data_IF_171597921355
#
_entry.id   IF_171597921355
#
_cell.length_a   1.000
_cell.length_b   1.000
_cell.length_c   1.000
_cell.angle_alpha   90.00
_cell.angle_beta   90.00
_cell.angle_gamma   90.00
#
_symmetry.space_group_name_H-M   'P 1'
#
loop_
_entity.id
_entity.type
_entity.pdbx_description
1 polymer ?
#
# COMPACT_ATOMS: atom_id res chain seq x y z
N UNK A 1 9.57 -22.92 29.36
CA UNK A 1 9.46 -23.84 28.12
C UNK A 1 9.87 -22.64 27.00
N UNK A 2 11.12 -23.38 26.43
CA UNK A 2 11.76 -22.14 25.18
C UNK A 2 11.12 -22.97 24.26
N UNK A 3 10.38 -22.00 23.41
CA UNK A 3 9.12 -21.88 22.66
C UNK A 3 10.30 -22.25 21.07
N UNK A 4 10.40 -24.05 20.71
CA UNK A 4 11.66 -23.92 19.47
C UNK A 4 10.91 -23.47 18.54
N UNK A 5 10.75 -22.53 17.88
CA UNK A 5 10.43 -22.00 16.46
C UNK A 5 11.04 -22.06 15.65
N UNK A 6 11.34 -23.47 14.50
CA UNK A 6 11.89 -23.64 13.67
C UNK A 6 11.95 -22.92 12.66
N UNK A 7 13.66 -23.14 12.46
CA UNK A 7 13.74 -22.06 11.10
C UNK A 7 12.86 -22.54 9.87
N UNK A 8 11.98 -21.47 9.78
CA UNK A 8 11.40 -21.98 8.04
C UNK A 8 12.11 -20.54 6.87
N UNK A 9 12.05 -20.00 7.12
CA UNK A 9 13.25 -18.91 6.36
C UNK A 9 14.67 -19.10 5.69
N UNK A 10 15.44 -19.39 5.33
CA UNK A 10 16.90 -19.63 4.53
C UNK A 10 17.35 -18.14 4.63
N UNK A 11 16.81 -17.17 4.30
CA UNK A 11 16.98 -15.91 4.12
C UNK A 11 16.18 -14.83 4.91
N UNK A 12 16.72 -13.93 4.56
CA UNK A 12 15.74 -12.61 5.86
C UNK A 12 14.66 -12.39 5.37
N UNK A 13 13.94 -12.08 6.05
CA UNK A 13 12.28 -12.28 5.92
C UNK A 13 11.93 -10.67 5.08
N UNK A 14 11.71 -10.39 4.41
CA UNK A 14 11.46 -9.36 3.68
C UNK A 14 9.78 -8.73 3.92
N UNK A 15 8.91 -9.54 4.39
CA UNK A 15 7.26 -9.11 4.48
C UNK A 15 7.17 -10.02 6.33
N UNK A 16 6.46 -9.62 6.97
CA UNK A 16 5.42 -10.42 8.11
C UNK A 16 4.15 -9.34 8.56
N UNK A 17 2.95 -9.77 7.81
CA UNK A 17 1.81 -8.92 8.56
C UNK A 17 0.73 -10.17 9.50
N UNK A 18 -0.01 -9.88 9.83
CA UNK A 18 -1.46 -10.50 10.25
C UNK A 18 -2.49 -9.69 9.92
N UNK A 19 -3.31 -11.31 9.18
CA UNK A 19 -4.62 -10.75 8.49
C UNK A 19 -5.57 -10.01 9.83
N UNK A 20 -6.02 -9.13 9.29
CA UNK A 20 -6.77 -8.28 10.09
C UNK A 20 -8.38 -8.76 10.53
N UNK A 21 -8.80 -10.05 9.58
CA UNK A 21 -10.06 -10.81 10.35
C UNK A 21 -9.41 -11.91 10.95
N UNK A 22 -8.06 -11.96 11.22
CA UNK A 22 -7.79 -12.84 12.52
C UNK A 22 -7.92 -14.72 12.21
N UNK A 23 -7.14 -14.59 11.29
CA UNK A 23 -7.62 -15.99 10.38
C UNK A 23 -6.24 -16.23 9.90
N UNK A 24 -4.78 -15.67 9.81
CA UNK A 24 -3.82 -16.25 9.60
C UNK A 24 -2.60 -14.98 9.54
N UNK A 25 -1.53 -15.37 9.54
CA UNK A 25 -0.26 -14.52 9.49
C UNK A 25 0.89 -14.56 7.77
N UNK A 26 1.11 -14.44 7.42
CA UNK A 26 1.83 -14.45 6.21
C UNK A 26 3.69 -14.01 7.11
N UNK A 27 4.60 -14.77 5.94
CA UNK A 27 5.57 -14.51 6.37
C UNK A 27 6.15 -14.57 4.99
N UNK A 28 7.57 -13.76 4.05
CA UNK A 28 7.96 -13.76 3.23
C UNK A 28 9.80 -13.51 3.24
N UNK A 29 10.37 -14.35 2.76
CA UNK A 29 11.83 -14.25 2.38
C UNK A 29 12.06 -13.39 1.27
N UNK A 30 13.23 -12.93 0.90
CA UNK A 30 13.90 -12.66 -0.42
C UNK A 30 14.38 -13.70 -0.96
N UNK A 31 14.26 -15.14 -0.71
CA UNK A 31 14.11 -15.93 -1.60
C UNK A 31 12.96 -16.45 -2.28
N UNK A 32 11.84 -15.84 -2.48
CA UNK A 32 10.61 -16.09 -2.97
C UNK A 32 9.69 -17.05 -2.15
N UNK A 33 10.20 -17.60 -0.68
CA UNK A 33 9.42 -18.35 0.09
C UNK A 33 8.27 -17.35 0.92
N UNK A 34 7.14 -17.69 0.38
CA UNK A 34 6.07 -16.99 0.95
C UNK A 34 5.79 -17.97 1.73
N UNK A 35 4.99 -17.31 3.16
CA UNK A 35 4.42 -19.06 3.94
C UNK A 35 3.11 -18.41 4.81
N UNK A 36 2.09 -18.99 4.26
CA UNK A 36 0.49 -18.63 5.05
C UNK A 36 0.77 -19.66 6.39
N UNK A 37 0.77 -18.74 7.76
CA UNK A 37 0.44 -19.39 8.95
C UNK A 37 -1.36 -19.40 9.75
N UNK A 38 -1.41 -20.38 10.78
CA UNK A 38 -2.70 -20.06 11.67
C UNK A 38 -2.07 -18.97 12.61
N UNK A 39 -2.62 -18.53 13.39
CA UNK A 39 -2.46 -17.80 14.20
C UNK A 39 -1.61 -18.22 15.68
N UNK A 40 -1.98 -19.66 15.55
CA UNK A 40 -0.80 -20.68 16.46
C UNK A 40 0.15 -20.39 16.03
N UNK A 41 1.08 -20.00 15.12
CA UNK A 41 2.33 -20.58 14.38
C UNK A 41 2.22 -21.73 13.07
N UNK A 42 1.38 -22.62 13.30
CA UNK A 42 1.20 -23.66 12.57
C UNK A 42 1.54 -23.35 10.92
N UNK A 43 2.02 -23.62 9.50
CA UNK A 43 2.51 -23.91 8.33
C UNK A 43 0.97 -24.19 7.88
N UNK A 44 0.11 -23.47 7.45
CA UNK A 44 -1.12 -23.96 6.31
C UNK A 44 -0.71 -24.00 5.27
N UNK A 45 -0.29 -23.07 4.65
CA UNK A 45 0.62 -23.29 2.66
C UNK A 45 2.14 -22.66 2.90
N UNK A 46 3.02 -22.67 1.74
CA UNK A 46 4.33 -22.68 1.25
C UNK A 46 3.79 -22.41 -0.09
N UNK A 47 4.26 -21.32 -0.39
CA UNK A 47 4.27 -20.50 -2.34
C UNK A 47 6.01 -20.32 -2.10
N UNK A 48 6.01 -20.74 -3.64
CA UNK A 48 7.24 -19.74 -4.19
C UNK A 48 6.69 -18.67 -4.91
N UNK A 49 6.89 -17.22 -5.17
CA UNK A 49 5.85 -16.25 -5.90
C UNK A 49 6.71 -16.08 -7.15
N UNK A 50 7.91 -16.60 -7.67
CA UNK A 50 8.67 -16.67 -8.70
C UNK A 50 8.78 -15.66 -9.45
N UNK A 51 9.54 -14.67 -8.17
CA UNK A 51 9.61 -12.98 -8.27
C UNK A 51 11.24 -13.34 -8.45
N UNK A 52 12.03 -14.01 -8.64
CA UNK A 52 13.47 -13.89 -8.17
C UNK A 52 14.05 -13.75 -7.47
N UNK A 53 13.53 -11.92 -6.88
CA UNK A 53 13.81 -12.13 -5.62
C UNK A 53 12.68 -10.92 -5.02
N UNK A 54 12.09 -11.43 -4.35
CA UNK A 54 10.76 -10.68 -3.23
C UNK A 54 11.59 -9.00 -2.92
N UNK A 55 10.81 -8.26 -2.91
CA UNK A 55 11.03 -6.98 -2.14
C UNK A 55 10.28 -6.73 -1.04
N UNK A 56 9.33 -6.93 -1.50
CA UNK A 56 7.98 -6.65 -0.37
C UNK A 56 7.43 -7.61 -0.44
N UNK A 57 6.66 -8.26 0.82
CA UNK A 57 5.44 -8.84 1.01
C UNK A 57 4.19 -8.40 1.98
N UNK A 58 2.59 -7.68 1.67
CA UNK A 58 1.93 -7.72 2.39
C UNK A 58 0.52 -8.31 2.76
N UNK A 59 0.03 -7.94 3.59
CA UNK A 59 -1.70 -8.59 3.66
C UNK A 59 -2.40 -7.43 3.47
N UNK A 60 -3.58 -7.54 2.71
CA UNK A 60 -4.52 -6.63 2.43
C UNK A 60 -5.71 -6.12 3.85
N UNK A 61 -5.32 -4.80 3.61
CA UNK A 61 -6.48 -4.39 5.05
C UNK A 61 -7.76 -5.04 5.59
N UNK A 62 -8.14 -5.59 3.91
CA UNK A 62 -9.55 -6.87 4.58
C UNK A 62 -9.27 -8.25 5.26
N UNK A 63 -7.95 -8.22 5.39
CA UNK A 63 -7.51 -9.80 5.67
C UNK A 63 -7.81 -10.88 4.66
N UNK A 64 -7.92 -10.58 3.48
CA UNK A 64 -8.41 -11.65 2.43
C UNK A 64 -7.21 -11.78 1.39
N UNK A 65 -6.33 -10.62 1.34
CA UNK A 65 -5.16 -11.02 0.23
C UNK A 65 -3.82 -10.81 0.84
N UNK A 66 -3.19 -11.42 0.06
CA UNK A 66 -1.48 -11.41 0.08
C UNK A 66 -1.09 -11.33 -1.10
N UNK A 67 -0.12 -10.19 -0.84
CA UNK A 67 0.97 -9.94 -2.55
C UNK A 67 2.60 -9.54 -1.99
N UNK A 68 3.05 -10.25 -3.34
CA UNK A 68 4.63 -10.19 -2.98
C UNK A 68 4.90 -9.47 -4.16
N UNK A 69 5.99 -8.31 -4.53
CA UNK A 69 6.47 -7.69 -5.25
C UNK A 69 8.07 -8.28 -5.27
N UNK A 70 8.50 -7.85 -6.19
CA UNK A 70 9.61 -8.64 -6.84
C UNK A 70 10.16 -8.07 -8.34
N UNK A 71 11.30 -9.04 -8.97
CA UNK A 71 11.71 -8.08 -10.61
C UNK A 71 10.83 -8.95 -11.30
N UNK A 72 9.39 -9.25 -11.40
CA UNK A 72 8.34 -9.82 -12.03
C UNK A 72 7.77 -8.00 -12.78
N UNK A 73 7.31 -7.86 -13.87
CA UNK A 73 6.71 -6.50 -14.14
C UNK A 73 5.51 -6.92 -13.48
N UNK A 74 4.78 -7.87 -13.52
CA UNK A 74 3.19 -8.03 -13.01
C UNK A 74 3.29 -8.44 -11.59
N UNK A 75 2.10 -7.75 -10.91
CA UNK A 75 2.00 -8.38 -9.10
C UNK A 75 0.82 -8.83 -9.65
N UNK A 76 1.10 -10.68 -8.84
CA UNK A 76 0.12 -11.35 -8.42
C UNK A 76 -0.20 -11.08 -6.93
N UNK A 77 -1.94 -10.75 -7.09
CA UNK A 77 -3.08 -10.92 -6.04
C UNK A 77 -3.36 -12.19 -5.29
N UNK A 78 -2.58 -12.94 -4.30
CA UNK A 78 -3.42 -13.93 -3.92
C UNK A 78 -4.14 -13.89 -2.82
N UNK A 79 -5.68 -14.94 -2.84
CA UNK A 79 -6.60 -15.24 -2.32
C UNK A 79 -6.03 -15.94 -0.67
N UNK A 80 -6.37 -15.95 0.40
CA UNK A 80 -6.24 -17.11 1.43
C UNK A 80 -7.72 -17.37 1.02
N UNK A 81 -7.90 -18.34 1.14
CA UNK A 81 -9.12 -18.93 1.25
C UNK A 81 -9.39 -20.03 2.15
N UNK A 82 -11.07 -19.91 3.12
CA UNK A 82 -11.23 -20.61 4.03
C UNK A 82 -12.87 -20.81 3.66
N UNK A 83 -13.20 -21.78 4.41
CA UNK A 83 -14.53 -22.33 4.39
C UNK A 83 -15.66 -21.52 4.94
N UNK A 84 -16.41 -22.13 4.96
CA UNK A 84 -17.63 -21.20 5.67
C UNK A 84 -17.68 -21.99 7.14
N UNK A 85 -17.29 -22.82 7.21
CA UNK A 85 -16.48 -23.08 8.74
C UNK A 85 -15.35 -22.36 9.48
N UNK A 86 -14.55 -21.68 8.48
CA UNK A 86 -13.60 -21.07 9.49
C UNK A 86 -12.25 -21.96 8.93
N UNK A 87 -11.99 -22.93 8.31
CA UNK A 87 -10.97 -23.64 8.14
C UNK A 87 -10.13 -23.55 6.71
N UNK A 88 -8.73 -23.67 6.79
CA UNK A 88 -7.89 -23.22 6.09
C UNK A 88 -8.23 -24.17 4.52
N UNK A 89 -8.36 -23.28 3.54
CA UNK A 89 -8.48 -24.48 2.49
C UNK A 89 -7.56 -24.25 1.50
N UNK A 90 -6.94 -23.20 0.90
CA UNK A 90 -5.98 -23.22 -0.06
C UNK A 90 -5.88 -21.85 -0.65
N UNK A 91 -4.57 -21.54 -0.68
CA UNK A 91 -4.64 -20.04 -1.61
C UNK A 91 -4.38 -19.90 -2.82
N UNK A 92 -5.41 -19.05 -3.41
CA UNK A 92 -5.29 -19.37 -4.81
C UNK A 92 -4.84 -17.62 -6.03
N UNK A 93 -4.55 -17.61 -6.75
CA UNK A 93 -4.54 -16.41 -7.22
C UNK A 93 -5.54 -16.05 -7.17
N UNK A 94 -6.54 -14.50 -7.36
CA UNK A 94 -7.33 -13.95 -6.99
C UNK A 94 -7.29 -12.98 -8.38
N UNK A 95 -6.21 -12.29 -8.63
CA UNK A 95 -6.09 -11.23 -9.55
C UNK A 95 -4.55 -10.48 -10.33
N UNK A 96 -4.25 -10.21 -11.02
CA UNK A 96 -2.90 -9.43 -11.67
C UNK A 96 -2.96 -7.81 -11.72
N UNK A 97 -2.04 -7.21 -10.82
CA UNK A 97 -2.23 -5.58 -11.29
C UNK A 97 -1.21 -5.83 -12.35
N UNK A 98 -1.13 -5.45 -13.69
CA UNK A 98 -0.44 -5.32 -14.95
C UNK A 98 -0.24 -4.07 -15.54
N UNK A 99 0.68 -4.04 -16.38
CA UNK A 99 1.23 -2.66 -17.21
C UNK A 99 2.41 -1.95 -16.90
N UNK A 100 3.34 -2.62 -15.76
CA UNK A 100 4.62 -2.13 -15.53
C UNK A 100 5.69 -2.68 -16.60
N UNK A 101 6.65 -1.97 -16.83
CA UNK A 101 7.52 -2.57 -18.05
C UNK A 101 8.73 -3.23 -17.28
N UNK A 102 8.94 -2.97 -15.67
CA UNK A 102 10.53 -3.55 -15.39
C UNK A 102 9.58 -4.12 -13.37
N UNK A 103 10.51 -4.68 -12.83
CA UNK A 103 10.33 -5.31 -11.63
C UNK A 103 9.36 -4.12 -10.66
N UNK A 104 8.89 -4.57 -9.68
CA UNK A 104 7.81 -3.83 -8.96
C UNK A 104 9.19 -3.48 -7.83
N UNK A 105 8.83 -2.79 -7.16
CA UNK A 105 9.80 -2.67 -5.79
C UNK A 105 8.74 -2.92 -4.52
N UNK A 106 7.94 -1.93 -4.59
CA UNK A 106 6.84 -1.57 -3.44
C UNK A 106 5.22 -1.62 -3.73
N UNK A 107 4.70 -2.09 -3.03
CA UNK A 107 2.98 -2.78 -3.14
C UNK A 107 2.23 -1.28 -2.11
N UNK A 108 1.31 -0.99 -2.29
CA UNK A 108 0.48 -0.58 -0.85
C UNK A 108 -0.76 -0.60 -1.11
N UNK A 109 -1.43 -1.02 -0.38
CA UNK A 109 -3.22 -0.73 0.31
C UNK A 109 -3.85 0.12 1.26
N UNK A 110 -4.76 0.55 0.12
CA UNK A 110 -6.10 1.86 0.81
C UNK A 110 -6.55 1.07 2.04
N UNK A 111 -6.99 2.07 3.19
CA UNK A 111 -7.78 1.24 4.02
C UNK A 111 -9.08 -0.03 4.01
N UNK A 112 -9.55 0.46 2.91
CA UNK A 112 -10.88 -0.81 2.40
C UNK A 112 -10.39 -1.54 1.09
N UNK A 113 -9.06 -1.92 0.44
CA UNK A 113 -8.65 -2.73 -0.20
C UNK A 113 -9.31 -2.17 -1.37
N UNK A 114 -9.82 -1.17 -2.15
CA UNK A 114 -10.89 -0.80 -3.19
C UNK A 114 -9.30 -0.25 -4.39
N UNK A 115 -8.33 0.02 -3.36
CA UNK A 115 -7.30 0.58 -4.48
C UNK A 115 -5.56 0.18 -3.83
N UNK A 116 -4.96 0.11 -4.97
CA UNK A 116 -3.89 -0.80 -5.06
C UNK A 116 -2.81 0.24 -5.37
N UNK A 117 -1.94 0.64 -4.53
CA UNK A 117 -0.80 1.66 -5.30
C UNK A 117 0.64 0.65 -5.26
N UNK A 118 1.46 0.66 -7.09
CA UNK A 118 2.54 -0.22 -7.17
C UNK A 118 3.74 0.70 -7.69
N UNK A 119 5.11 0.57 -7.08
CA UNK A 119 6.06 1.10 -7.95
C UNK A 119 7.15 0.63 -8.15
N UNK A 120 7.60 1.04 -9.78
CA UNK A 120 8.41 -0.16 -10.48
C UNK A 120 10.09 0.68 -10.89
N UNK A 121 10.30 -0.49 -11.26
CA UNK A 121 12.19 0.00 -11.28
C UNK A 121 12.22 0.92 -12.86
N UNK A 122 10.68 1.10 -13.42
CA UNK A 122 10.33 1.56 -14.69
C UNK A 122 10.31 2.99 -14.86
N UNK A 123 10.64 3.81 -13.52
CA UNK A 123 10.43 4.57 -12.95
C UNK A 123 8.98 5.31 -13.07
N UNK A 124 8.27 4.59 -12.91
CA UNK A 124 6.58 5.12 -12.47
C UNK A 124 6.26 4.55 -11.19
N UNK A 125 5.16 4.93 -10.80
CA UNK A 125 4.26 4.34 -9.99
C UNK A 125 2.42 3.94 -10.51
N UNK A 126 1.85 3.03 -9.96
CA UNK A 126 0.62 2.68 -10.77
C UNK A 126 -0.58 3.22 -9.61
N UNK A 127 -1.40 4.01 -9.70
CA UNK A 127 -2.53 3.49 -8.73
C UNK A 127 -3.70 2.72 -9.67
N UNK A 128 -4.37 1.54 -8.85
CA UNK A 128 -5.45 0.77 -9.44
C UNK A 128 -6.59 0.81 -8.72
N UNK A 129 -7.41 0.37 -9.41
CA UNK A 129 -9.25 0.27 -8.66
C UNK A 129 -8.95 -1.29 -8.71
N UNK A 130 -9.17 -1.87 -7.89
CA UNK A 130 -9.65 -3.16 -7.11
C UNK A 130 -10.43 -3.86 -6.26
N UNK A 131 -11.97 -2.92 -6.64
CA UNK A 131 -13.01 -3.29 -6.40
C UNK A 131 -14.15 -3.94 -7.66
N UNK A 132 -13.14 -5.24 -8.05
CA UNK A 132 -14.05 -6.17 -8.99
C UNK A 132 -14.19 -7.41 -8.61
N UNK A 133 -15.09 -7.81 -9.59
CA UNK A 133 -15.54 -9.59 -9.57
C UNK A 133 -14.68 -10.31 -10.35
N UNK A 134 -13.69 -10.87 -9.98
CA UNK A 134 -12.47 -11.06 -10.58
C UNK A 134 -12.93 -12.48 -10.41
N UNK A 135 -13.30 -12.92 -9.95
CA UNK A 135 -14.51 -14.31 -9.88
C UNK A 135 -14.91 -14.81 -11.51
N UNK A 136 -15.58 -13.66 -12.36
CA UNK A 136 -16.21 -13.34 -13.40
C UNK A 136 -15.39 -12.67 -14.67
N UNK A 137 -14.16 -12.83 -14.31
CA UNK A 137 -13.13 -12.77 -14.77
C UNK A 137 -12.52 -11.21 -15.29
N UNK A 138 -13.65 -10.09 -14.16
CA UNK A 138 -13.04 -8.48 -13.95
C UNK A 138 -11.68 -8.59 -14.23
N UNK A 139 -11.05 -8.04 -14.32
CA UNK A 139 -9.60 -7.22 -14.10
C UNK A 139 -9.09 -5.82 -13.77
N UNK A 140 -8.23 -5.84 -12.65
CA UNK A 140 -8.14 -4.34 -12.04
C UNK A 140 -7.78 -3.39 -13.30
N UNK A 141 -8.06 -2.08 -13.46
CA UNK A 141 -7.91 -0.90 -14.04
C UNK A 141 -7.10 0.10 -13.41
N UNK A 142 -5.77 0.53 -14.35
CA UNK A 142 -5.27 1.55 -13.94
C UNK A 142 -5.83 2.64 -14.00
N UNK A 143 -6.28 3.55 -12.77
CA UNK A 143 -6.49 4.42 -12.60
C UNK A 143 -5.79 6.05 -12.67
N UNK A 144 -4.36 6.19 -12.66
CA UNK A 144 -3.52 7.06 -12.58
C UNK A 144 -1.80 5.92 -13.05
N UNK A 145 -1.18 6.59 -13.63
CA UNK A 145 -0.18 6.75 -13.46
C UNK A 145 0.94 7.97 -13.23
N UNK A 146 1.72 8.07 -12.79
CA UNK A 146 2.76 9.06 -12.13
C UNK A 146 4.04 8.81 -12.70
N UNK A 147 4.99 9.86 -12.63
CA UNK A 147 6.46 9.47 -12.27
C UNK A 147 7.76 9.91 -10.63
N UNK A 148 8.29 9.35 -10.77
CA UNK A 148 8.91 9.75 -9.41
C UNK A 148 10.55 10.12 -10.03
N UNK A 149 11.28 10.97 -9.34
CA UNK A 149 12.31 10.89 -9.05
C UNK A 149 13.13 9.61 -8.88
N UNK A 150 13.96 8.73 -9.75
CA UNK A 150 14.74 7.59 -9.33
C UNK A 150 15.88 7.71 -9.24
N UNK A 151 16.46 6.93 -8.46
CA UNK A 151 17.46 6.84 -7.56
C UNK A 151 18.37 5.71 -7.66
N UNK A 152 19.62 5.19 -6.96
CA UNK A 152 20.44 3.87 -7.31
C UNK A 152 19.56 2.97 -6.26
N UNK A 153 18.89 3.32 -5.14
CA UNK A 153 17.88 2.49 -4.38
C UNK A 153 16.53 1.95 -4.77
N UNK A 154 16.03 1.12 -4.37
CA UNK A 154 14.68 0.71 -4.63
C UNK A 154 13.61 2.08 -3.73
N UNK A 155 12.62 2.55 -4.34
CA UNK A 155 11.80 3.21 -3.36
C UNK A 155 10.86 2.45 -2.53
N UNK A 156 10.36 3.07 -1.62
CA UNK A 156 8.89 2.84 -0.92
C UNK A 156 8.02 3.32 -0.85
N UNK A 157 6.36 2.50 -0.40
CA UNK A 157 5.62 3.44 -0.98
C UNK A 157 4.39 3.43 0.70
N UNK A 158 3.56 4.38 0.66
CA UNK A 158 2.61 4.49 1.50
C UNK A 158 1.48 5.24 0.61
N UNK A 159 0.12 4.85 0.37
CA UNK A 159 -1.14 5.10 0.20
C UNK A 159 -1.96 5.60 1.10
N UNK A 160 -2.22 6.71 1.64
CA UNK A 160 -3.45 7.28 2.12
C UNK A 160 -4.23 6.32 2.32
N UNK A 161 -5.19 6.00 3.49
CA UNK A 161 -6.34 5.78 3.57
C UNK A 161 -7.52 5.96 3.03
N UNK A 162 -7.83 6.62 2.12
CA UNK A 162 -8.48 7.42 1.26
C UNK A 162 -8.15 7.13 -0.18
N UNK A 163 -6.86 6.67 -0.48
CA UNK A 163 -6.13 6.47 -1.97
C UNK A 163 -6.22 7.87 -2.62
N UNK A 164 -5.94 9.01 -2.09
CA UNK A 164 -5.76 10.45 -2.95
C UNK A 164 -4.62 10.70 -2.82
N UNK A 165 -3.63 10.06 -1.64
CA UNK A 165 -2.60 10.32 -1.65
C UNK A 165 -1.49 9.57 -1.67
N UNK A 166 -0.08 9.74 -2.48
CA UNK A 166 0.46 8.67 -2.75
C UNK A 166 2.00 9.23 -1.74
N UNK A 167 2.62 8.85 -1.07
CA UNK A 167 4.30 8.89 -1.15
C UNK A 167 4.77 8.04 -0.97
N UNK A 168 5.86 8.45 -1.39
CA UNK A 168 7.01 7.56 -2.13
C UNK A 168 8.82 8.19 -1.16
N UNK A 169 9.04 7.41 -1.29
CA UNK A 169 10.22 7.38 -0.50
C UNK A 169 11.22 7.52 -1.88
N UNK A 170 12.46 8.80 -1.20
CA UNK A 170 13.69 8.60 -2.51
C UNK A 170 14.80 8.88 -1.37
N UNK A 171 15.59 7.97 -1.78
CA UNK A 171 16.81 7.74 -0.68
C UNK A 171 16.24 8.30 0.81
N UNK A 172 16.92 9.74 1.11
CA UNK A 172 16.56 10.16 2.81
C UNK A 172 15.32 11.32 2.29
N UNK A 173 14.86 11.10 1.30
CA UNK A 173 13.44 12.01 0.85
C UNK A 173 11.98 11.79 0.80
N UNK A 174 10.55 12.06 1.03
CA UNK A 174 9.31 11.68 0.89
C UNK A 174 8.79 12.79 -0.32
N UNK A 175 8.37 12.27 -1.26
CA UNK A 175 7.86 12.75 -2.36
C UNK A 175 6.21 12.30 -2.24
N UNK A 176 5.43 13.29 -2.09
CA UNK A 176 3.83 13.39 -1.84
C UNK A 176 3.20 13.76 -3.33
N UNK A 177 2.47 12.69 -3.63
CA UNK A 177 1.24 12.85 -5.14
C UNK A 177 0.06 12.63 -4.75
N UNK A 178 -0.42 13.57 -5.69
CA UNK A 178 -1.85 13.64 -5.83
C UNK A 178 -2.14 12.41 -6.76
N UNK A 179 -2.87 11.46 -6.12
CA UNK A 179 -3.34 10.25 -6.88
C UNK A 179 -4.22 10.51 -8.11
N UNK A 180 -4.88 11.40 -8.19
CA UNK A 180 -5.73 11.50 -8.80
C UNK A 180 -5.45 12.24 -10.16
N UNK A 181 -4.61 13.28 -10.34
CA UNK A 181 -3.87 13.53 -10.95
C UNK A 181 -2.54 13.47 -11.82
N UNK A 182 -1.84 12.21 -10.94
CA UNK A 182 -0.64 11.90 -11.36
C UNK A 182 0.61 12.77 -10.93
N UNK A 183 0.46 14.09 -10.37
CA UNK A 183 1.23 15.21 -9.90
C UNK A 183 2.15 15.32 -9.00
N UNK A 184 3.41 15.65 -8.80
CA UNK A 184 4.18 15.91 -7.39
C UNK A 184 3.05 17.25 -6.72
N UNK A 185 3.43 16.51 -5.63
CA UNK A 185 2.52 17.84 -4.80
C UNK A 185 3.47 18.62 -3.77
N UNK A 186 4.23 18.12 -3.45
CA UNK A 186 5.78 18.63 -2.08
C UNK A 186 6.71 17.42 -2.32
N UNK A 187 7.65 17.99 -1.46
CA UNK A 187 8.89 16.82 -1.78
C UNK A 187 9.38 17.41 0.03
N UNK A 188 9.44 16.52 1.13
CA UNK A 188 10.07 16.52 2.30
C UNK A 188 11.60 16.10 2.34
N UNK A 189 12.64 17.17 2.04
CA UNK A 189 14.46 16.61 1.62
C UNK A 189 14.73 15.97 2.90
N UNK A 190 15.90 15.70 2.98
CA UNK A 190 16.46 15.10 4.07
C UNK A 190 15.95 14.96 5.00
N UNK A 191 14.65 13.95 5.51
CA UNK A 191 14.16 13.45 6.36
C UNK A 191 15.47 12.56 7.44
N UNK A 192 15.79 11.72 6.64
CA UNK A 192 17.22 11.39 7.08
C UNK A 192 18.40 11.35 6.55
N UNK A 193 19.70 10.79 7.59
CA UNK A 193 20.93 10.77 6.76
C UNK A 193 21.27 9.66 5.81
N UNK A 194 20.25 9.09 5.74
CA UNK A 194 20.51 7.42 5.41
C UNK A 194 18.65 7.40 4.32
N UNK A 195 18.73 5.82 4.20
CA UNK A 195 17.52 5.51 3.45
C UNK A 195 16.49 5.50 4.42
N UNK A 196 15.15 5.70 3.51
CA UNK A 196 13.92 5.64 4.50
C UNK A 196 13.57 4.05 3.98
N UNK A 197 13.34 3.36 5.07
CA UNK A 197 12.98 1.76 5.17
C UNK A 197 11.25 1.69 5.02
N UNK A 198 10.71 2.43 5.54
CA UNK A 198 9.01 2.09 6.03
C UNK A 198 8.97 3.39 6.19
N UNK A 199 7.76 3.25 5.46
CA UNK A 199 6.74 4.04 5.59
C UNK A 199 5.06 3.61 5.80
N UNK A 200 4.49 4.73 6.38
CA UNK A 200 2.96 4.15 6.55
C UNK A 200 2.06 5.53 7.02
N UNK A 201 1.00 5.71 6.77
CA UNK A 201 -0.54 6.91 6.76
C UNK A 201 -0.84 6.15 8.29
N UNK A 202 -1.43 7.29 9.26
CA UNK A 202 -1.99 7.04 10.12
C UNK A 202 -3.61 6.24 9.69
N UNK A 203 -4.83 5.97 10.24
CA UNK A 203 -5.95 5.43 10.41
C UNK A 203 -6.75 7.21 9.84
N UNK A 204 -6.04 8.06 9.98
CA UNK A 204 -7.11 9.26 9.40
C UNK A 204 -6.78 9.59 8.18
N UNK A 205 -5.38 9.27 8.25
CA UNK A 205 -4.91 9.71 7.04
C UNK A 205 -3.79 11.49 7.16
N UNK A 206 -3.63 11.70 7.65
CA UNK A 206 -3.48 13.08 8.42
C UNK A 206 -1.82 13.45 8.89
N UNK A 207 -1.36 12.04 9.27
CA UNK A 207 -0.10 11.72 9.47
C UNK A 207 0.58 10.64 8.49
N UNK A 208 1.82 10.95 8.52
CA UNK A 208 2.69 9.77 7.74
C UNK A 208 4.43 9.08 8.60
N UNK A 209 4.49 8.32 8.79
CA UNK A 209 5.34 7.26 10.05
C UNK A 209 6.28 7.66 9.00
N UNK A 210 7.50 7.59 8.82
CA UNK A 210 8.41 7.40 8.36
C UNK A 210 9.59 6.98 9.05
N UNK A 211 10.17 5.76 8.90
CA UNK A 211 11.27 5.47 9.56
C UNK A 211 12.96 4.95 8.59
N UNK A 212 13.84 5.20 9.04
CA UNK A 212 15.06 4.99 8.14
C UNK A 212 16.17 5.08 9.01
N UNK A 213 16.27 5.86 10.45
CA UNK A 213 17.21 5.65 11.29
C UNK A 213 16.94 5.19 12.03
N UNK A 214 17.47 5.68 13.36
CA UNK A 214 17.36 5.51 14.86
C UNK A 214 16.28 5.87 15.20
N UNK A 215 15.03 6.69 14.85
CA UNK A 215 13.77 7.03 15.28
C UNK A 215 13.01 7.16 14.16
N UNK A 216 11.79 7.40 14.58
CA UNK A 216 10.53 6.91 13.44
C UNK A 216 10.27 8.70 13.96
N UNK A 217 9.76 9.20 12.66
CA UNK A 217 9.30 10.65 12.39
C UNK A 217 8.10 10.82 11.98
N UNK A 218 7.53 11.55 12.48
CA UNK A 218 5.96 11.60 11.89
C UNK A 218 6.20 13.39 11.17
N UNK A 219 5.45 13.04 9.97
CA UNK A 219 5.04 14.24 8.58
C UNK A 219 3.51 14.44 8.59
N UNK A 220 3.41 15.98 8.68
CA UNK A 220 2.15 16.10 8.29
C UNK A 220 1.83 16.15 6.92
N UNK A 221 0.46 15.48 6.47
CA UNK A 221 -0.16 14.79 5.23
C UNK A 221 -0.59 16.04 4.78
N UNK A 222 -0.22 17.54 4.49
CA UNK A 222 -0.43 18.67 3.94
C UNK A 222 -1.20 18.57 2.49
N UNK A 223 -0.43 17.56 1.76
CA UNK A 223 -1.11 16.99 0.19
C UNK A 223 -2.75 16.80 0.45
N UNK A 224 -2.64 16.23 1.47
CA UNK A 224 -4.16 15.49 1.78
C UNK A 224 -5.22 16.28 2.07
N UNK A 225 -4.65 17.55 2.75
CA UNK A 225 -6.06 18.83 2.41
C UNK A 225 -6.27 19.58 1.15
N UNK A 226 -5.64 19.36 0.76
CA UNK A 226 -5.50 19.68 -0.69
C UNK A 226 -6.58 18.80 -2.03
N UNK A 227 -6.22 17.55 -1.56
CA UNK A 227 -6.56 16.40 -2.77
C UNK A 227 -8.13 16.02 -2.15
N UNK A 228 -8.39 15.93 -0.33
CA UNK A 228 -9.81 16.56 -0.10
C UNK A 228 -10.57 17.45 -0.90
N UNK A 229 -9.94 18.38 -0.36
CA UNK A 229 -10.78 19.91 -0.99
C UNK A 229 -11.29 19.59 -2.58
N UNK A 230 -10.13 19.51 -3.31
CA UNK A 230 -10.68 18.92 -4.81
C UNK A 230 -11.61 17.56 -5.20
N UNK A 231 -11.03 16.77 -4.13
CA UNK A 231 -12.53 15.29 -4.52
C UNK A 231 -13.46 16.05 -3.80
N UNK A 232 -13.75 16.68 -2.75
CA UNK A 232 -14.93 17.38 -2.38
C UNK A 232 -15.75 18.33 -3.24
N UNK A 233 -14.84 18.57 -4.05
CA UNK A 233 -15.39 19.85 -5.11
C UNK A 233 -15.90 19.03 -6.33
N UNK A 234 -14.94 17.88 -6.62
CA UNK A 234 -15.20 17.53 -7.69
C UNK A 234 -17.15 16.44 -8.03
N UNK A 235 -17.08 16.43 -6.58
CA UNK A 235 -18.46 15.14 -5.54
C UNK A 235 -19.41 16.47 -5.93
N UNK A 236 -19.27 17.42 -5.86
CA UNK A 236 -20.87 18.82 -5.56
C UNK A 236 -21.58 18.50 -7.00
N UNK A 237 -20.75 18.24 -8.04
CA UNK A 237 -21.67 18.15 -9.37
C UNK A 237 -22.53 16.64 -9.46
N UNK A 238 -22.38 16.04 -8.36
CA UNK A 238 -23.62 15.02 -8.77
C UNK A 238 -24.48 14.86 -7.99
N UNK A 239 -26.00 14.05 -7.92
CA UNK A 239 -26.63 14.02 -7.35
C UNK A 239 -26.85 13.52 -6.03
N UNK A 240 -26.73 14.70 -4.86
CA UNK A 240 -26.38 14.48 -3.39
C UNK A 240 -27.73 14.66 -2.49
N UNK A 241 -27.70 13.77 -1.68
CA UNK A 241 -28.57 14.81 -0.79
C UNK A 241 -28.25 15.78 0.06
N UNK A 242 -28.87 16.63 0.64
CA UNK A 242 -28.71 17.88 1.62
C UNK A 242 -27.50 18.15 2.53
N UNK A 243 -27.66 16.80 3.20
CA UNK A 243 -26.76 16.24 4.57
C UNK A 243 -25.69 15.75 3.83
N UNK A 244 -25.24 15.35 2.48
CA UNK A 244 -24.12 14.99 1.76
C UNK A 244 -23.43 16.24 1.95
N UNK A 245 -24.03 17.11 1.10
CA UNK A 245 -23.89 18.64 0.87
C UNK A 245 -23.15 19.89 1.91
N UNK A 246 -23.95 19.39 3.20
CA UNK A 246 -23.44 20.16 4.12
C UNK A 246 -22.29 19.37 5.08
N UNK A 247 -21.85 18.05 5.12
CA UNK A 247 -20.78 17.32 5.11
C UNK A 247 -19.53 17.98 4.68
N UNK A 248 -19.36 17.73 3.27
CA UNK A 248 -18.42 17.98 2.44
C UNK A 248 -18.17 19.55 2.19
N UNK A 249 -19.14 20.57 2.72
CA UNK A 249 -18.85 22.05 3.03
C UNK A 249 -17.99 22.14 3.93
N UNK A 250 -18.41 21.32 5.23
CA UNK A 250 -17.91 21.18 6.54
C UNK A 250 -16.66 20.96 6.26
N UNK A 251 -16.04 19.74 5.40
CA UNK A 251 -14.82 18.78 5.60
C UNK A 251 -13.69 20.16 5.03
N UNK A 252 -14.73 20.92 4.06
CA UNK A 252 -13.62 21.98 2.80
C UNK A 252 -13.34 23.20 4.08
N UNK A 253 -14.24 23.37 4.59
CA UNK A 253 -13.50 24.42 5.76
C UNK A 253 -12.78 23.83 6.73
N UNK A 254 -12.67 22.87 7.21
CA UNK A 254 -11.81 22.52 8.00
C UNK A 254 -10.56 22.23 7.38
N UNK A 255 -10.59 21.85 6.13
CA UNK A 255 -9.07 21.42 5.79
C UNK A 255 -8.26 22.81 5.00
N UNK A 256 -9.65 23.82 4.80
CA UNK A 256 -8.76 25.35 4.85
C UNK A 256 -7.94 25.86 5.76
N UNK A 257 -8.61 25.50 7.36
CA UNK A 257 -8.05 26.37 8.32
C UNK A 257 -7.27 25.08 8.74
N UNK A 258 -7.22 23.94 8.53
CA UNK A 258 -5.60 23.11 8.78
C UNK A 258 -4.43 23.97 7.88
N UNK A 259 -5.00 24.23 6.40
CA UNK A 259 -4.05 24.72 5.32
C UNK A 259 -3.20 26.08 6.05
N UNK A 260 -4.32 26.84 6.80
CA UNK A 260 -3.92 28.04 6.94
C UNK A 260 -3.16 28.32 8.15
N UNK A 261 -2.10 27.10 9.31
CA UNK A 261 -1.57 26.65 9.98
C UNK A 261 0.19 26.71 9.45
N UNK A 262 0.13 25.90 8.19
CA UNK A 262 1.24 25.82 7.25
C UNK A 262 1.61 26.63 6.15
N UNK A 263 0.84 27.99 6.51
CA UNK A 263 1.42 29.36 5.68
C UNK A 263 2.11 28.75 4.26
N UNK A 264 1.10 28.37 3.25
CA UNK A 264 1.65 28.29 2.27
C UNK A 264 0.13 29.12 1.46
#
# INVERSE_FOLDING_TARGET
>A
MDVFISQVHETDAVGFDISSNGKFMMSCSSNNDMVIWDLKGQQLERLDTYLMTTHTAKVSPCGRFVVATGFAPDVKVMEVCFTKTGEFKQVTKAFELTGHSSGVYDVAFDVDTSHIATISKDGTWKLYHTKIEYTRGESPHVLETGTYRQTANPPHIALSPNAEVLAVSVDSSVEFYDTYTGKLYDTVENVYSGLINYMKFDASGKYLFVCGDRAVRILHNVCGYYTTIASCIRLQGSKQTSATIERQKKTIEECKQALAKFGK
#
